data_IF_578947059187
#
_entry.id   IF_578947059187
#
_cell.length_a   1.000
_cell.length_b   1.000
_cell.length_c   1.000
_cell.angle_alpha   90.00
_cell.angle_beta   90.00
_cell.angle_gamma   90.00
#
_symmetry.space_group_name_H-M   'P 1'
#
loop_
_entity.id
_entity.type
_entity.pdbx_description
1 polymer ?
#
# COMPACT_ATOMS: atom_id res chain seq x y z
N UNK A 1 20.60 -9.07 18.50
CA UNK A 1 19.33 -9.84 17.86
C UNK A 1 18.41 -8.69 17.05
N UNK A 2 18.87 -8.24 15.89
CA UNK A 2 18.14 -7.15 15.33
C UNK A 2 17.18 -6.55 15.49
N UNK A 3 16.29 -5.83 16.14
CA UNK A 3 15.03 -5.13 15.72
C UNK A 3 14.42 -5.22 14.59
N UNK A 4 14.61 -5.98 13.51
CA UNK A 4 14.13 -5.29 12.50
C UNK A 4 12.57 -4.50 12.40
N UNK A 5 12.38 -3.37 12.19
CA UNK A 5 11.12 -2.68 12.33
C UNK A 5 10.60 -3.22 11.28
N UNK A 6 9.17 -3.78 11.11
CA UNK A 6 8.61 -3.88 9.94
C UNK A 6 8.88 -2.84 8.50
N UNK A 7 8.37 -2.82 7.55
CA UNK A 7 8.59 -1.84 6.86
C UNK A 7 7.23 -2.05 6.04
N UNK A 8 6.75 -0.75 5.79
CA UNK A 8 5.19 -0.57 4.63
C UNK A 8 5.92 0.81 4.11
N UNK A 9 5.36 0.03 2.91
CA UNK A 9 5.23 1.21 1.85
C UNK A 9 3.51 1.99 1.27
N UNK A 10 3.85 3.03 1.33
CA UNK A 10 2.63 3.80 1.06
C UNK A 10 3.20 4.50 -0.01
N UNK A 11 1.79 4.35 -1.17
CA UNK A 11 1.80 4.52 -2.64
C UNK A 11 0.93 5.33 -2.87
N UNK A 12 0.87 6.72 -3.32
CA UNK A 12 0.00 7.74 -3.72
C UNK A 12 0.66 9.04 -4.02
N UNK A 13 -0.07 9.42 -5.27
CA UNK A 13 0.44 10.53 -5.57
C UNK A 13 0.45 12.28 -5.13
N UNK A 14 -1.00 11.98 -4.19
CA UNK A 14 -1.03 12.90 -3.02
C UNK A 14 -0.11 13.07 -2.12
N UNK A 15 0.12 14.22 -1.79
CA UNK A 15 1.52 14.16 -0.93
C UNK A 15 0.87 14.22 1.14
N UNK A 16 -0.58 14.71 0.85
CA UNK A 16 -1.38 14.74 1.97
C UNK A 16 -2.13 13.53 2.46
N UNK A 17 -2.22 12.26 1.10
CA UNK A 17 -2.84 10.87 1.38
C UNK A 17 -1.42 10.57 2.19
N UNK A 18 -0.80 10.39 1.62
CA UNK A 18 0.90 9.71 2.21
C UNK A 18 0.98 10.48 3.47
N UNK A 19 1.12 11.55 3.91
CA UNK A 19 1.48 12.39 5.01
C UNK A 19 0.56 11.83 5.97
N UNK A 20 -1.00 11.72 5.78
CA UNK A 20 -2.04 11.26 6.74
C UNK A 20 -2.09 9.57 6.99
N UNK A 21 -1.30 8.87 6.32
CA UNK A 21 -1.46 7.44 6.26
C UNK A 21 -0.35 7.49 7.50
N UNK A 22 0.87 7.81 7.35
CA UNK A 22 2.56 8.19 7.83
C UNK A 22 2.23 8.68 9.40
N UNK A 23 1.62 9.45 9.42
CA UNK A 23 1.00 10.07 11.16
C UNK A 23 0.16 8.87 11.39
N UNK A 24 -0.67 8.03 11.11
CA UNK A 24 -1.78 7.24 11.29
C UNK A 24 -0.79 5.99 11.84
N UNK A 25 0.03 5.48 10.70
CA UNK A 25 0.72 4.84 11.20
C UNK A 25 2.24 4.80 12.43
N UNK A 26 2.12 5.84 12.33
CA UNK A 26 3.66 6.41 13.44
C UNK A 26 3.00 6.09 14.82
N UNK A 27 1.34 6.21 15.06
CA UNK A 27 0.70 6.61 15.90
C UNK A 27 0.07 4.60 16.42
N UNK A 28 0.42 3.48 15.18
CA UNK A 28 0.34 2.56 15.98
C UNK A 28 1.30 1.77 16.14
N UNK A 29 2.46 1.97 15.95
CA UNK A 29 3.71 1.17 16.25
C UNK A 29 4.93 1.58 15.56
N UNK A 30 6.09 1.01 16.20
CA UNK A 30 7.40 1.41 15.30
C UNK A 30 7.34 0.66 14.17
N UNK A 31 7.53 1.08 12.78
CA UNK A 31 7.55 0.96 11.30
C UNK A 31 8.78 1.83 10.75
N UNK A 32 9.10 0.86 9.79
CA UNK A 32 9.74 1.91 8.14
C UNK A 32 9.03 2.39 7.50
N UNK A 33 8.49 3.56 7.73
CA UNK A 33 7.44 4.07 6.36
C UNK A 33 8.31 4.42 5.03
N UNK A 34 8.05 3.55 4.05
CA UNK A 34 8.37 4.21 2.80
C UNK A 34 7.68 5.32 2.13
N UNK A 35 7.90 5.87 1.51
CA UNK A 35 6.71 6.45 0.46
C UNK A 35 7.06 6.32 -0.80
N UNK A 36 6.40 6.74 -1.61
CA UNK A 36 6.25 6.33 -3.19
C UNK A 36 4.99 7.50 -3.92
N UNK A 37 5.55 7.90 -4.76
CA UNK A 37 4.46 9.18 -5.24
C UNK A 37 3.71 8.68 -7.04
N UNK A 38 3.96 7.68 -8.09
CA UNK A 38 3.62 7.20 -8.86
C UNK A 38 4.06 5.42 -9.03
N UNK A 39 3.18 5.26 -9.81
CA UNK A 39 3.15 3.38 -9.79
C UNK A 39 4.62 2.83 -10.11
N UNK A 40 5.52 3.82 -10.81
CA UNK A 40 6.88 3.31 -11.33
C UNK A 40 7.56 3.52 -9.97
N UNK A 41 7.69 4.83 -8.88
CA UNK A 41 8.42 4.71 -7.81
C UNK A 41 8.48 3.55 -7.01
N UNK A 42 6.66 3.16 -6.89
CA UNK A 42 6.34 2.26 -6.28
C UNK A 42 6.50 0.54 -6.16
N UNK A 43 7.17 0.07 -7.86
CA UNK A 43 7.82 -1.11 -7.69
C UNK A 43 9.01 -0.87 -7.74
N UNK A 44 9.87 0.41 -7.73
CA UNK A 44 11.43 0.39 -7.71
C UNK A 44 11.45 0.63 -6.38
N UNK A 45 10.63 1.13 -4.99
CA UNK A 45 10.84 1.09 -3.56
C UNK A 45 10.70 0.04 -3.17
N UNK A 46 9.62 -1.18 -3.81
CA UNK A 46 9.28 -2.23 -3.30
C UNK A 46 10.66 -3.46 -3.36
N UNK A 47 10.84 -2.97 -4.50
CA UNK A 47 11.83 -3.99 -4.71
C UNK A 47 13.38 -3.58 -4.15
N UNK A 48 13.63 -2.54 -3.87
CA UNK A 48 14.71 -1.89 -2.63
C UNK A 48 14.18 -2.35 -1.36
N UNK A 49 13.33 -2.32 -0.90
CA UNK A 49 13.20 -2.22 0.34
C UNK A 49 12.55 -3.43 0.78
N UNK A 50 11.75 -4.47 0.04
CA UNK A 50 11.51 -5.85 0.49
C UNK A 50 9.99 -5.57 1.77
N UNK A 51 8.93 -4.42 1.27
CA UNK A 51 8.14 -4.49 2.35
C UNK A 51 6.99 -5.58 2.99
N UNK A 52 6.87 -5.54 4.32
CA UNK A 52 5.88 -6.43 4.73
C UNK A 52 4.34 -6.15 4.57
N UNK A 53 4.18 -5.01 4.25
CA UNK A 53 2.59 -4.40 3.92
C UNK A 53 2.63 -3.25 2.79
N UNK A 54 1.88 -3.17 1.84
CA UNK A 54 1.71 -2.21 1.07
C UNK A 54 0.31 -1.50 0.76
N UNK A 55 0.22 -0.20 1.45
CA UNK A 55 -0.96 0.91 0.94
C UNK A 55 -0.46 0.91 -0.51
N UNK A 56 -1.50 0.70 -1.57
CA UNK A 56 -1.48 1.52 -2.93
C UNK A 56 -2.95 1.97 -3.36
N UNK A 57 -2.70 3.51 -4.27
CA UNK A 57 -3.98 3.59 -4.85
C UNK A 57 -3.63 3.45 -6.28
N UNK A 58 -5.05 3.07 -6.63
CA UNK A 58 -5.39 2.97 -7.67
C UNK A 58 -4.78 3.55 -9.29
N UNK A 59 -5.25 4.92 -8.50
CA UNK A 59 -5.38 5.96 -9.79
C UNK A 59 -4.46 7.19 -9.78
N UNK A 60 -3.11 6.68 -9.86
CA UNK A 60 -1.58 7.55 -10.25
C UNK A 60 -1.44 7.58 -11.80
N UNK A 61 -0.47 8.84 -11.73
CA UNK A 61 0.00 9.12 -13.17
C UNK A 61 0.74 8.02 -13.71
N UNK A 62 0.90 8.16 -15.20
CA UNK A 62 1.84 7.37 -15.95
C UNK A 62 1.50 5.74 -15.90
N UNK A 63 1.63 5.05 -14.53
CA UNK A 63 1.51 3.81 -13.98
C UNK A 63 0.68 3.46 -13.38
N UNK A 64 -0.46 3.28 -13.23
CA UNK A 64 -1.82 2.79 -12.20
C UNK A 64 -1.13 2.14 -11.45
N UNK A 65 -1.95 2.32 -10.06
CA UNK A 65 -2.07 0.97 -9.26
C UNK A 65 -2.14 -0.53 -9.40
N UNK A 66 -2.78 -0.97 -10.20
CA UNK A 66 -2.86 -2.06 -10.73
C UNK A 66 -2.09 -2.83 -11.46
N UNK A 67 -1.57 -1.91 -12.32
CA UNK A 67 0.01 -2.12 -13.11
C UNK A 67 0.88 -2.70 -12.17
N UNK A 68 1.06 -1.51 -11.16
CA UNK A 68 1.95 -1.42 -10.06
C UNK A 68 2.12 -2.80 -9.10
N UNK A 69 0.68 -3.16 -8.86
CA UNK A 69 -0.08 -4.24 -8.04
C UNK A 69 0.77 -5.66 -8.97
N UNK A 70 0.53 -5.73 -10.17
CA UNK A 70 1.16 -7.05 -10.95
C UNK A 70 2.07 -7.53 -11.14
N UNK A 71 3.23 -6.28 -10.83
CA UNK A 71 5.04 -6.13 -11.13
C UNK A 71 5.09 -6.05 -9.61
N UNK A 72 4.77 -6.45 -8.50
CA UNK A 72 4.64 -6.43 -7.57
C UNK A 72 4.54 -8.18 -7.32
N UNK A 73 3.90 -8.30 -7.34
CA UNK A 73 3.33 -9.64 -7.78
C UNK A 73 4.08 -10.57 -8.18
N UNK A 74 5.08 -10.20 -9.78
CA UNK A 74 5.84 -11.38 -9.65
C UNK A 74 7.10 -11.38 -9.20
N UNK A 75 7.91 -10.19 -7.93
CA UNK A 75 8.40 -10.10 -7.40
C UNK A 75 8.50 -11.20 -6.20
N UNK A 76 7.15 -10.69 -5.85
CA UNK A 76 6.63 -11.10 -4.04
C UNK A 76 5.34 -11.26 -4.06
N UNK A 77 5.11 -13.10 -4.19
CA UNK A 77 3.59 -13.29 -4.55
C UNK A 77 2.59 -13.24 -2.97
N UNK A 78 3.80 -13.18 -2.04
CA UNK A 78 2.99 -13.69 -0.58
C UNK A 78 3.11 -11.92 0.11
N UNK A 79 3.34 -11.26 -0.19
CA UNK A 79 3.08 -9.65 0.20
C UNK A 79 2.15 -8.95 0.89
N UNK A 80 1.49 -8.07 1.56
CA UNK A 80 0.33 -8.07 1.65
C UNK A 80 -0.04 -6.66 1.33
N UNK A 81 -0.88 -6.49 -0.06
CA UNK A 81 -1.29 -5.38 -0.90
C UNK A 81 -2.73 -5.02 -0.31
N UNK A 82 -2.94 -3.65 0.00
CA UNK A 82 -3.58 -3.26 0.66
C UNK A 82 -4.29 -2.13 -0.70
N UNK A 83 -5.13 -2.20 -1.41
CA UNK A 83 -5.80 -0.90 -2.09
C UNK A 83 -6.15 0.10 -1.61
N UNK A 84 -5.97 1.01 -1.86
CA UNK A 84 -6.25 2.89 -1.04
C UNK A 84 -6.84 3.49 -2.11
N UNK A 85 -8.31 3.85 -2.27
CA UNK A 85 -8.33 4.74 -3.22
C UNK A 85 -9.88 5.21 -2.97
N UNK A 86 -9.66 6.62 -3.95
CA UNK A 86 -10.59 7.32 -3.55
C UNK A 86 -11.87 6.73 -4.66
N UNK A 87 -12.03 5.72 -6.05
CA UNK A 87 -12.35 6.03 -7.21
C UNK A 87 -11.94 4.31 -7.45
N UNK A 88 -13.16 3.78 -6.58
CA UNK A 88 -12.83 1.82 -6.57
C UNK A 88 -14.27 1.83 -7.17
N UNK A 89 -13.76 1.49 -8.74
CA UNK A 89 -15.20 0.95 -9.22
C UNK A 89 -15.43 -0.37 -8.98
N UNK A 90 -16.61 -1.05 -9.20
CA UNK A 90 -16.46 -2.89 -9.21
C UNK A 90 -15.59 -3.30 -10.00
N UNK A 91 -15.37 -2.52 -11.47
CA UNK A 91 -14.19 -3.02 -11.72
C UNK A 91 -13.29 -3.12 -11.70
N UNK A 92 -12.56 -1.92 -10.93
CA UNK A 92 -11.31 -1.90 -10.70
C UNK A 92 -11.22 -2.86 -9.27
N UNK A 93 -11.99 -2.91 -8.82
CA UNK A 93 -11.69 -3.74 -7.47
C UNK A 93 -11.78 -5.34 -7.41
N UNK A 94 -12.36 -5.88 -8.16
CA UNK A 94 -12.43 -7.12 -9.14
C UNK A 94 -10.93 -7.08 -10.16
N UNK A 95 -10.33 -5.93 -10.49
CA UNK A 95 -9.18 -6.34 -11.01
C UNK A 95 -7.65 -6.23 -9.97
N UNK A 96 -8.26 -5.52 -9.08
CA UNK A 96 -6.94 -5.54 -7.73
C UNK A 96 -7.61 -6.89 -7.27
N UNK A 97 -8.35 -7.57 -7.23
CA UNK A 97 -7.96 -9.04 -6.88
C UNK A 97 -7.97 -9.94 -7.26
N UNK A 98 -8.38 -9.28 -8.70
CA UNK A 98 -7.62 -10.76 -9.29
C UNK A 98 -6.00 -10.92 -9.73
N UNK A 99 -5.65 -9.26 -9.61
CA UNK A 99 -4.42 -9.30 -9.53
C UNK A 99 -3.45 -9.72 -8.54
N UNK A 100 -3.98 -9.83 -7.33
CA UNK A 100 -3.11 -10.24 -6.13
C UNK A 100 -3.59 -9.30 -4.91
N UNK A 101 -4.12 -8.31 -4.99
CA UNK A 101 -4.23 -7.44 -3.52
C UNK A 101 -5.39 -8.07 -2.65
N UNK A 102 -4.63 -8.33 -1.61
CA UNK A 102 -5.53 -8.52 0.02
C UNK A 102 -6.64 -7.88 0.35
N UNK A 103 -6.86 -6.52 0.22
CA UNK A 103 -7.99 -5.97 0.51
C UNK A 103 -7.99 -4.61 -0.17
N UNK A 104 -9.29 -3.97 0.66
CA UNK A 104 -9.32 -2.56 -0.45
C UNK A 104 -10.38 -1.95 0.56
N UNK A 105 -9.60 -0.52 0.38
CA UNK A 105 -10.05 0.55 1.49
C UNK A 105 -10.30 1.76 0.88
N UNK A 106 -11.32 2.02 0.82
CA UNK A 106 -11.85 3.53 0.49
C UNK A 106 -11.60 4.52 0.97
N UNK A 107 -11.22 5.68 0.04
CA UNK A 107 -10.70 6.80 0.71
C UNK A 107 -11.96 7.74 0.95
N UNK A 108 -12.27 8.62 1.86
CA UNK A 108 -11.79 8.77 2.84
C UNK A 108 -11.32 7.68 4.44
N UNK A 109 -10.57 7.11 4.94
CA UNK A 109 -10.61 6.29 5.75
C UNK A 109 -10.65 6.78 6.81
N UNK A 110 -11.52 5.29 7.72
CA UNK A 110 -11.40 5.57 9.48
C UNK A 110 -9.96 5.32 9.96
N UNK A 111 -9.66 5.73 10.89
CA UNK A 111 -8.17 4.99 11.87
C UNK A 111 -8.48 3.44 12.37
N UNK A 112 -9.79 2.70 12.57
CA UNK A 112 -9.86 1.68 12.79
C UNK A 112 -9.72 1.07 12.10
N UNK A 113 -10.64 1.48 10.33
CA UNK A 113 -10.09 0.24 9.42
C UNK A 113 -8.08 0.27 9.22
N UNK A 114 -7.64 1.49 9.03
CA UNK A 114 -5.86 0.96 8.97
C UNK A 114 -5.32 0.32 10.30
N UNK A 115 -5.84 0.35 12.10
CA UNK A 115 -5.41 -0.54 12.92
C UNK A 115 -5.83 -1.53 12.84
N UNK A 116 -6.94 -1.89 12.29
CA UNK A 116 -7.37 -3.78 12.06
C UNK A 116 -6.31 -4.35 10.56
N UNK A 117 -6.19 -3.50 9.66
CA UNK A 117 -5.59 -4.16 8.91
C UNK A 117 -3.92 -4.67 9.60
N UNK A 118 -3.33 -3.66 10.40
CA UNK A 118 -1.80 -3.52 10.98
C UNK A 118 -2.18 -4.67 11.98
N UNK A 119 -3.29 -4.54 12.71
CA UNK A 119 -3.18 -5.97 13.55
C UNK A 119 -3.50 -7.16 12.86
N UNK A 120 -3.72 -7.03 12.01
CA UNK A 120 -4.34 -8.91 11.16
C UNK A 120 -2.87 -9.11 10.65
N UNK A 121 -1.37 -8.52 10.49
CA UNK A 121 -0.18 -8.59 9.66
C UNK A 121 0.63 -8.78 10.67
N UNK A 122 0.70 -7.87 11.84
CA UNK A 122 1.70 -7.56 13.04
C UNK A 122 1.11 -7.98 13.74
#
# INVERSE_FOLDING_TARGET
MGNNRPTILVCDDSLLVRKKMKDCLSELGDFNIVEAANGQSSVELFKQNDPDLVFLDIVMPDKNGIEALQEMMEVKKDVKVIMLSSSGTKTHLKAAMEAGASDFIQKPWEKSQIEHIVKNIF
#
